data_IF_383837884809
#
_entry.id   IF_383837884809
#
_cell.length_a   1.000
_cell.length_b   1.000
_cell.length_c   1.000
_cell.angle_alpha   90.00
_cell.angle_beta   90.00
_cell.angle_gamma   90.00
#
_symmetry.space_group_name_H-M   'P 1'
#
loop_
_entity.id
_entity.type
_entity.pdbx_description
1 polymer ?
#
# COMPACT_ATOMS: atom_id res chain seq x y z
N UNK A 1 22.74 11.38 5.78
CA UNK A 1 21.78 10.56 6.30
C UNK A 1 20.49 10.55 5.32
N UNK A 2 20.40 10.92 3.76
CA UNK A 2 19.57 11.02 2.70
C UNK A 2 19.35 9.38 2.37
N UNK A 3 20.31 8.50 2.45
CA UNK A 3 20.63 7.70 1.86
C UNK A 3 19.66 6.47 2.54
N UNK A 4 19.50 6.50 3.74
CA UNK A 4 18.85 5.60 4.73
C UNK A 4 17.12 5.88 4.62
N UNK A 5 16.75 7.00 4.06
CA UNK A 5 15.41 7.75 3.73
C UNK A 5 15.39 6.88 2.12
N UNK A 6 16.38 6.74 1.44
CA UNK A 6 15.67 5.98 -0.01
C UNK A 6 15.97 4.58 0.64
N UNK A 7 16.54 4.31 1.40
CA UNK A 7 16.20 2.64 1.80
C UNK A 7 15.28 2.51 2.20
N UNK A 8 14.62 3.34 3.42
CA UNK A 8 13.50 3.01 3.55
C UNK A 8 12.08 3.26 2.70
N UNK A 9 12.61 4.08 1.75
CA UNK A 9 11.66 4.20 0.60
C UNK A 9 11.39 3.23 0.03
N UNK A 10 12.70 2.35 -0.74
CA UNK A 10 12.33 1.16 -1.42
C UNK A 10 12.22 0.15 -0.50
N UNK A 11 12.26 -0.13 0.69
CA UNK A 11 11.82 -0.77 1.69
C UNK A 11 10.25 -0.78 1.53
N UNK A 12 9.70 0.30 1.54
CA UNK A 12 8.65 0.42 1.88
C UNK A 12 7.22 -0.07 0.78
N UNK A 13 8.08 0.51 -0.26
CA UNK A 13 7.65 0.62 -1.69
C UNK A 13 7.70 -1.79 -2.13
N UNK A 14 8.85 -2.01 -1.77
CA UNK A 14 9.20 -3.47 -2.02
C UNK A 14 8.33 -4.35 -0.71
N UNK A 15 8.33 -3.78 0.24
CA UNK A 15 7.82 -4.55 1.57
C UNK A 15 6.11 -4.47 1.27
N UNK A 16 5.40 -3.45 0.37
CA UNK A 16 4.07 -3.67 0.49
C UNK A 16 3.61 -4.23 -0.66
N UNK A 17 4.36 -5.06 -1.65
CA UNK A 17 4.03 -6.60 -2.53
C UNK A 17 4.21 -7.64 -1.82
N UNK A 18 5.64 -7.92 -1.26
CA UNK A 18 5.85 -8.60 -0.38
C UNK A 18 5.04 -9.40 1.13
N UNK A 19 4.18 -7.82 1.90
CA UNK A 19 3.56 -8.06 2.42
C UNK A 19 2.12 -8.94 1.99
N UNK A 20 2.08 -8.27 1.07
CA UNK A 20 0.26 -8.87 0.23
C UNK A 20 0.75 -10.45 -0.11
N UNK A 21 1.87 -10.36 -0.76
CA UNK A 21 2.56 -11.82 -1.25
C UNK A 21 2.17 -12.66 -0.02
N UNK A 22 2.80 -12.77 0.94
CA UNK A 22 2.77 -13.44 2.01
C UNK A 22 1.98 -13.62 3.09
N UNK A 23 0.73 -12.43 2.96
CA UNK A 23 -0.34 -12.94 3.25
C UNK A 23 -1.42 -13.39 2.64
N UNK A 24 -1.09 -13.36 1.57
CA UNK A 24 -2.04 -14.64 0.41
C UNK A 24 -1.44 -15.75 0.48
N UNK A 25 -0.47 -16.11 0.53
CA UNK A 25 0.19 -17.32 0.98
C UNK A 25 -0.70 -17.78 2.45
N UNK A 26 -0.35 -16.99 3.54
CA UNK A 26 -1.08 -17.64 4.75
C UNK A 26 -2.55 -18.07 4.65
N UNK A 27 -3.17 -16.75 4.47
CA UNK A 27 -4.37 -17.04 4.09
C UNK A 27 -5.09 -17.84 2.69
N UNK A 28 -4.45 -18.33 1.85
CA UNK A 28 -4.50 -19.82 1.40
C UNK A 28 -4.43 -20.41 1.74
N UNK A 29 -2.95 -20.92 2.43
CA UNK A 29 -2.58 -21.99 3.69
C UNK A 29 -3.70 -22.52 4.46
N UNK A 30 -4.37 -21.47 5.07
CA UNK A 30 -5.41 -21.55 5.96
C UNK A 30 -6.60 -21.78 5.06
N UNK A 31 -7.00 -21.86 4.28
CA UNK A 31 -8.08 -22.49 3.54
C UNK A 31 -7.61 -23.34 2.77
N UNK A 32 -6.41 -23.96 2.56
CA UNK A 32 -6.60 -25.15 2.01
C UNK A 32 -6.47 -26.17 3.83
N UNK A 33 -6.33 -25.76 4.63
CA UNK A 33 -6.48 -26.36 5.87
C UNK A 33 -8.08 -26.74 5.98
N UNK A 34 -8.64 -25.68 5.64
CA UNK A 34 -9.81 -25.73 5.69
C UNK A 34 -10.88 -26.58 4.80
N UNK A 35 -10.21 -26.42 3.55
CA UNK A 35 -10.67 -27.29 2.56
C UNK A 35 -10.79 -28.75 2.60
N UNK A 36 -9.23 -29.35 3.10
CA UNK A 36 -9.35 -31.07 3.37
C UNK A 36 -10.39 -31.29 3.75
N UNK A 37 -11.37 -30.86 4.96
CA UNK A 37 -12.71 -31.17 5.53
C UNK A 37 -13.79 -31.08 4.43
N UNK A 38 -13.21 -30.67 3.34
CA UNK A 38 -14.60 -30.74 2.23
C UNK A 38 -14.84 -31.65 1.63
N UNK A 39 -15.82 -32.35 1.68
CA UNK A 39 -16.28 -33.42 -0.02
C UNK A 39 -16.21 -32.93 -1.08
N UNK A 40 -16.84 -31.42 -1.42
CA UNK A 40 -16.60 -30.85 -3.30
C UNK A 40 -15.34 -30.34 -3.02
N UNK A 41 -14.42 -30.41 -3.69
CA UNK A 41 -13.27 -29.94 -4.31
C UNK A 41 -13.35 -28.41 -4.77
N UNK A 42 -14.59 -28.20 -5.69
CA UNK A 42 -14.78 -26.69 -5.96
C UNK A 42 -14.66 -25.65 -4.89
N UNK A 43 -15.52 -26.33 -4.00
CA UNK A 43 -16.15 -25.75 -2.54
C UNK A 43 -14.47 -25.44 -1.85
N UNK A 44 -13.62 -26.12 -1.72
CA UNK A 44 -12.56 -26.15 -1.44
C UNK A 44 -11.56 -24.89 -1.98
N UNK A 45 -11.76 -24.80 -3.19
CA UNK A 45 -10.88 -24.51 -4.03
C UNK A 45 -11.12 -22.72 -3.58
N UNK A 46 -12.45 -22.56 -3.92
CA UNK A 46 -13.61 -21.29 -3.68
C UNK A 46 -12.51 -20.85 -2.11
N UNK A 47 -13.14 -21.60 -1.23
CA UNK A 47 -12.52 -21.04 -0.07
C UNK A 47 -11.02 -20.72 0.01
N UNK A 48 -10.21 -21.70 -0.07
CA UNK A 48 -8.88 -21.46 -0.17
C UNK A 48 -8.90 -20.04 -1.17
N UNK A 49 -9.29 -19.30 -1.92
CA UNK A 49 -9.03 -18.31 -2.69
C UNK A 49 -9.26 -17.12 -2.06
N UNK A 50 -10.72 -17.29 -1.27
CA UNK A 50 -11.19 -16.13 -0.79
C UNK A 50 -10.50 -15.77 0.85
N UNK A 51 -10.05 -16.57 2.03
CA UNK A 51 -8.78 -16.84 2.59
C UNK A 51 -7.94 -16.25 2.27
N UNK A 52 -7.17 -16.82 1.09
CA UNK A 52 -6.04 -15.66 0.37
C UNK A 52 -6.55 -14.09 0.30
N UNK A 53 -7.56 -13.90 0.08
CA UNK A 53 -8.17 -12.63 -0.67
C UNK A 53 -8.55 -11.47 0.44
N UNK A 54 -8.87 -12.26 1.58
CA UNK A 54 -9.46 -11.60 2.21
C UNK A 54 -7.95 -11.23 3.54
N UNK A 55 -7.42 -12.05 3.52
CA UNK A 55 -6.14 -11.98 4.34
C UNK A 55 -5.37 -11.17 4.12
N UNK A 56 -5.60 -11.16 2.41
CA UNK A 56 -3.89 -10.27 1.49
C UNK A 56 -4.64 -8.13 1.70
N UNK A 57 -5.90 -8.64 1.86
CA UNK A 57 -6.64 -7.23 1.96
C UNK A 57 -6.50 -6.79 3.49
N UNK A 58 -6.79 -7.49 4.62
CA UNK A 58 -7.13 -7.03 5.69
C UNK A 58 -5.44 -6.94 5.98
N UNK A 59 -4.35 -7.57 5.75
CA UNK A 59 -3.00 -7.06 6.08
C UNK A 59 -2.73 -5.73 4.96
N UNK A 60 -2.82 -5.57 3.87
CA UNK A 60 -2.69 -4.31 3.42
C UNK A 60 -3.51 -2.75 3.92
N UNK A 61 -4.86 -3.10 4.50
CA UNK A 61 -5.47 -1.80 5.14
C UNK A 61 -4.26 -2.25 6.64
N UNK A 62 -4.37 -2.94 7.17
CA UNK A 62 -3.33 -2.47 8.39
C UNK A 62 -2.26 -1.71 8.10
N UNK A 63 -1.29 -3.25 7.01
CA UNK A 63 -0.10 -1.67 6.41
C UNK A 63 -0.30 -0.63 6.64
N UNK A 64 -1.32 -0.41 5.20
CA UNK A 64 -1.75 1.55 5.05
C UNK A 64 -1.92 1.82 6.64
N UNK A 65 -2.28 1.28 7.34
CA UNK A 65 -2.82 2.29 8.69
C UNK A 65 -1.53 2.67 9.44
N UNK A 66 -0.61 1.58 9.30
CA UNK A 66 0.76 2.01 10.01
C UNK A 66 1.86 2.48 9.16
N UNK A 67 1.83 2.51 7.80
CA UNK A 67 2.54 3.75 7.28
C UNK A 67 1.61 5.03 7.48
N UNK A 68 0.65 5.13 7.38
CA UNK A 68 -0.37 6.46 8.02
C UNK A 68 0.34 7.22 9.20
N UNK A 69 0.27 6.24 10.44
CA UNK A 69 0.63 7.15 11.54
C UNK A 69 2.37 7.48 11.87
N UNK A 70 3.04 6.79 10.47
CA UNK A 70 4.73 7.50 10.94
C UNK A 70 4.69 8.86 10.11
N UNK A 71 5.01 9.46 10.78
CA UNK A 71 5.18 11.31 9.81
C UNK A 71 6.31 11.15 9.25
N UNK A 72 7.84 10.28 9.48
CA UNK A 72 8.57 10.07 8.76
C UNK A 72 8.15 9.45 7.36
N UNK A 73 7.43 8.88 7.68
CA UNK A 73 7.34 7.72 5.89
C UNK A 73 6.11 8.64 5.33
N UNK A 74 5.68 9.21 5.81
CA UNK A 74 4.68 10.47 4.82
C UNK A 74 5.79 11.26 4.00
N UNK A 75 6.76 12.01 5.04
CA UNK A 75 7.86 12.82 4.35
C UNK A 75 8.75 12.16 3.47
N UNK A 76 9.15 11.22 3.78
CA UNK A 76 9.76 10.13 2.74
C UNK A 76 9.73 9.73 1.79
N UNK A 77 7.82 9.61 1.62
CA UNK A 77 7.03 9.38 0.49
C UNK A 77 6.65 10.84 -0.43
N UNK A 78 6.64 11.85 0.34
CA UNK A 78 6.65 13.17 -0.23
C UNK A 78 4.85 12.59 -0.48
N UNK A 79 3.73 12.38 0.28
CA UNK A 79 2.62 12.22 0.12
C UNK A 79 1.82 13.03 1.43
N UNK A 80 1.18 14.09 1.19
CA UNK A 80 0.08 14.67 2.14
C UNK A 80 -0.77 13.68 2.88
N UNK A 81 -1.30 14.58 4.29
CA UNK A 81 -2.23 13.61 5.17
C UNK A 81 -3.11 12.59 4.66
N UNK A 82 -3.72 13.15 3.59
CA UNK A 82 -4.95 11.80 2.69
C UNK A 82 -4.10 11.06 2.23
N UNK A 83 -2.83 10.89 1.74
CA UNK A 83 -2.49 9.65 0.77
C UNK A 83 -1.95 10.43 -0.52
N UNK A 84 -2.49 12.01 -1.08
CA UNK A 84 -1.86 12.03 -1.66
C UNK A 84 -0.76 12.60 -2.48
N UNK A 85 0.01 11.97 -3.54
CA UNK A 85 1.45 12.75 -4.24
C UNK A 85 1.35 14.28 -3.90
N UNK A 86 2.49 14.40 -3.00
CA UNK A 86 2.67 16.56 -2.51
C UNK A 86 3.28 16.48 -4.21
N UNK A 87 2.56 16.82 -5.10
CA UNK A 87 2.75 17.59 -6.52
C UNK A 87 3.31 18.85 -6.69
N UNK A 88 3.09 19.79 -5.23
CA UNK A 88 2.58 21.38 -4.78
C UNK A 88 4.28 21.53 -5.65
N UNK A 89 5.35 21.02 -5.83
CA UNK A 89 7.09 21.50 -5.82
C UNK A 89 7.01 21.29 -7.38
N UNK A 90 6.00 20.29 -7.79
CA UNK A 90 6.08 20.38 -9.62
C UNK A 90 5.18 21.09 -10.53
N UNK A 91 4.70 21.90 -9.83
CA UNK A 91 3.67 23.30 -10.44
C UNK A 91 4.24 24.22 -10.89
N UNK A 92 5.14 24.00 -12.54
CA UNK A 92 5.82 24.48 -12.83
C UNK A 92 6.25 26.19 -12.71
N UNK A 93 7.42 26.94 -13.13
CA UNK A 93 7.11 28.36 -13.01
C UNK A 93 7.08 29.00 -13.94
N UNK A 94 6.20 28.43 -14.79
CA UNK A 94 5.63 29.40 -15.93
C UNK A 94 3.93 29.46 -15.77
N UNK A 95 3.48 30.28 -15.39
CA UNK A 95 2.54 31.44 -15.37
C UNK A 95 2.78 32.39 -15.90
N UNK A 96 2.79 32.79 -16.95
CA UNK A 96 3.76 34.21 -17.68
C UNK A 96 2.49 35.08 -17.75
N UNK A 97 2.31 35.88 -16.81
CA UNK A 97 1.55 37.51 -17.26
C UNK A 97 0.17 37.44 -16.79
N UNK A 98 -0.15 37.69 -15.48
CA UNK A 98 -1.00 38.81 -15.09
C UNK A 98 -0.12 40.56 -14.48
N UNK A 99 0.56 41.02 -15.40
CA UNK A 99 0.87 42.02 -15.38
C UNK A 99 -0.79 43.07 -15.85
N UNK A 100 -0.81 43.61 -14.66
CA UNK A 100 -2.04 45.05 -15.00
C UNK A 100 -2.91 44.40 -13.78
N UNK A 101 -2.69 45.26 -13.01
CA UNK A 101 -3.70 46.43 -12.35
C UNK A 101 -3.76 46.22 -10.69
N UNK A 102 -2.81 47.31 -10.19
CA UNK A 102 -2.85 48.71 -9.07
C UNK A 102 -3.39 49.78 -9.16
N UNK A 103 -4.00 50.22 -8.28
CA UNK A 103 -5.10 51.08 -8.89
C UNK A 103 -5.28 51.88 -8.99
#
# INVERSE_FOLDING_TARGET
>A
MRWFRVLFRIFGWLLTPFLAWAASFFGAVGGALIAIRMEDPVRGLVVTAICGAVTCFAVLLVWLHYLRRSPEVREALAVTVDGTPDTLEMVAPDAPGESGRQP
#
